data_IF_056349090250
#
_entry.id   IF_056349090250
#
_cell.length_a   1.000
_cell.length_b   1.000
_cell.length_c   1.000
_cell.angle_alpha   90.00
_cell.angle_beta   90.00
_cell.angle_gamma   90.00
#
_symmetry.space_group_name_H-M   'P 1'
#
loop_
_entity.id
_entity.type
_entity.pdbx_description
1 polymer ?
#
# COMPACT_ATOMS: atom_id res chain seq x y z
N UNK A 1 -28.45 -4.58 13.52
CA UNK A 1 -29.73 -3.54 14.06
C UNK A 1 -28.90 -2.94 15.15
N UNK A 2 -29.49 -3.41 15.98
CA UNK A 2 -29.30 -3.23 17.50
C UNK A 2 -27.73 -3.33 18.03
N UNK A 3 -27.31 -4.26 17.44
CA UNK A 3 -25.94 -4.31 18.04
C UNK A 3 -24.77 -3.35 17.21
N UNK A 4 -25.23 -2.78 16.46
CA UNK A 4 -24.17 -1.57 15.76
C UNK A 4 -25.14 -0.51 16.00
N UNK A 5 -26.48 -0.22 16.85
CA UNK A 5 -27.29 1.50 16.99
C UNK A 5 -28.06 1.47 15.56
N UNK A 6 -28.03 1.03 14.76
CA UNK A 6 -29.29 1.29 13.83
C UNK A 6 -30.87 0.71 14.07
N UNK A 7 -31.42 1.72 14.17
CA UNK A 7 -32.80 1.50 13.56
C UNK A 7 -33.44 0.75 12.39
N UNK A 8 -33.50 -0.03 11.68
CA UNK A 8 -33.84 -0.56 10.37
C UNK A 8 -34.96 0.03 9.97
N UNK A 9 -36.07 0.51 10.83
CA UNK A 9 -37.40 1.21 10.23
C UNK A 9 -37.11 2.93 9.95
N UNK A 10 -36.16 3.38 10.86
CA UNK A 10 -35.75 4.43 10.07
C UNK A 10 -34.07 4.98 8.82
N UNK A 11 -33.77 3.59 9.27
CA UNK A 11 -32.36 3.70 8.37
C UNK A 11 -33.05 3.56 6.93
N UNK A 12 -32.63 4.71 6.06
CA UNK A 12 -32.48 4.86 4.27
C UNK A 12 -31.04 3.76 4.41
N UNK A 13 -31.28 3.08 3.03
CA UNK A 13 -30.29 2.27 2.42
C UNK A 13 -30.28 2.91 1.15
N UNK A 14 -29.03 3.08 1.25
CA UNK A 14 -28.16 3.22 -0.34
C UNK A 14 -27.73 2.90 -0.99
N UNK A 15 -27.59 1.84 -2.27
CA UNK A 15 -26.86 1.10 -2.60
C UNK A 15 -25.80 2.05 -3.83
N UNK A 16 -24.36 1.94 -3.46
CA UNK A 16 -23.78 2.66 -4.64
C UNK A 16 -22.75 2.07 -5.50
N UNK A 17 -22.52 2.21 -6.50
CA UNK A 17 -22.03 0.93 -7.71
C UNK A 17 -20.33 1.34 -7.03
N UNK A 18 -19.88 -0.30 -7.23
CA UNK A 18 -18.36 -0.48 -6.77
C UNK A 18 -17.47 0.66 -7.35
N UNK A 19 -17.45 0.34 -8.58
CA UNK A 19 -16.39 1.51 -9.32
C UNK A 19 -16.85 2.99 -8.70
N UNK A 20 -18.02 3.14 -8.48
CA UNK A 20 -18.19 4.37 -8.55
C UNK A 20 -17.85 5.14 -6.71
N UNK A 21 -17.95 3.76 -6.31
CA UNK A 21 -17.40 4.59 -4.57
C UNK A 21 -15.91 4.02 -4.58
N UNK A 22 -15.50 3.50 -5.62
CA UNK A 22 -13.34 3.74 -5.45
C UNK A 22 -13.20 4.86 -6.45
N UNK A 23 -14.29 5.79 -7.38
CA UNK A 23 -13.90 6.89 -7.81
C UNK A 23 -14.26 7.82 -6.77
N UNK A 24 -15.40 7.74 -6.13
CA UNK A 24 -15.91 8.33 -5.09
C UNK A 24 -14.71 8.89 -4.11
N UNK A 25 -13.78 7.59 -3.33
CA UNK A 25 -13.18 7.71 -2.49
C UNK A 25 -11.77 8.35 -2.73
N UNK A 26 -11.61 8.29 -4.13
CA UNK A 26 -10.24 9.06 -4.40
C UNK A 26 -10.54 10.31 -5.15
N UNK A 27 -11.44 10.73 -5.64
CA UNK A 27 -11.87 12.17 -6.70
C UNK A 27 -12.04 13.07 -5.11
N UNK A 28 -12.95 13.03 -4.38
CA UNK A 28 -13.74 13.77 -3.42
C UNK A 28 -12.81 14.01 -2.22
N UNK A 29 -11.67 12.99 -2.09
CA UNK A 29 -10.61 13.09 -0.97
C UNK A 29 -9.11 13.53 -1.41
N UNK A 30 -9.26 14.05 -2.75
CA UNK A 30 -8.23 14.38 -3.41
C UNK A 30 -7.45 15.60 -2.93
N UNK A 31 -8.71 16.72 -2.73
CA UNK A 31 -9.01 17.92 -2.30
C UNK A 31 -8.10 18.88 -3.64
N UNK A 32 -8.48 18.21 -4.62
CA UNK A 32 -8.25 19.17 -5.98
C UNK A 32 -8.92 20.68 -6.12
N UNK A 33 -8.03 21.88 -6.79
CA UNK A 33 -8.66 22.61 -6.58
C UNK A 33 -9.35 22.86 -8.61
N UNK A 34 -10.18 22.00 -8.92
CA UNK A 34 -11.19 22.02 -9.89
C UNK A 34 -11.97 20.44 -10.33
N UNK A 35 -11.74 19.90 -11.53
CA UNK A 35 -11.79 18.90 -12.34
C UNK A 35 -11.02 17.72 -12.43
N UNK A 36 -10.91 17.15 -12.58
CA UNK A 36 -9.88 15.72 -12.14
C UNK A 36 -10.54 14.59 -13.18
N UNK A 37 -8.97 13.88 -14.17
CA UNK A 37 -9.55 12.71 -14.64
C UNK A 37 -9.68 11.52 -13.32
N UNK A 38 -10.66 10.85 -13.36
CA UNK A 38 -10.73 9.72 -12.15
C UNK A 38 -10.09 8.62 -13.04
N UNK A 39 -9.58 7.60 -12.74
CA UNK A 39 -9.21 6.10 -13.23
C UNK A 39 -9.37 5.12 -11.76
N UNK A 40 -10.13 4.28 -12.08
CA UNK A 40 -10.67 2.65 -10.80
C UNK A 40 -9.56 1.59 -11.67
N UNK A 41 -9.04 0.93 -11.41
CA UNK A 41 -8.58 -0.60 -12.08
C UNK A 41 -9.05 -1.35 -11.12
N UNK A 42 -9.77 -2.39 -10.87
CA UNK A 42 -9.44 -3.49 -9.79
C UNK A 42 -9.62 -4.76 -10.24
N UNK A 43 -9.73 -5.79 -9.32
CA UNK A 43 -9.94 -7.27 -9.74
C UNK A 43 -11.21 -7.57 -10.73
N UNK A 44 -12.57 -7.09 -9.59
CA UNK A 44 -13.87 -7.07 -10.23
C UNK A 44 -15.20 -6.51 -8.94
N UNK A 45 -15.55 -5.25 -9.64
CA UNK A 45 -16.71 -4.85 -8.49
C UNK A 45 -18.38 -5.87 -9.21
N UNK A 46 -19.29 -5.04 -9.38
CA UNK A 46 -20.54 -6.42 -9.97
C UNK A 46 -19.91 -7.14 -10.87
N UNK A 47 -19.61 -6.26 -12.25
CA UNK A 47 -19.24 -7.09 -13.52
C UNK A 47 -18.12 -6.02 -13.90
N UNK A 48 -18.04 -4.80 -13.60
CA UNK A 48 -16.87 -3.74 -14.37
C UNK A 48 -15.86 -4.45 -13.34
N UNK A 49 -14.38 -4.06 -14.11
CA UNK A 49 -12.96 -4.46 -13.60
C UNK A 49 -11.92 -3.24 -13.91
N UNK A 50 -12.42 -1.80 -14.75
CA UNK A 50 -11.95 -0.77 -15.11
C UNK A 50 -13.01 0.14 -15.27
N UNK A 51 -13.07 1.04 -14.44
CA UNK A 51 -13.85 2.76 -14.40
C UNK A 51 -12.89 3.51 -15.19
N UNK A 52 -13.20 4.32 -16.21
CA UNK A 52 -12.64 6.06 -16.33
C UNK A 52 -13.69 7.00 -16.46
N UNK A 53 -13.07 8.25 -15.64
CA UNK A 53 -14.60 9.00 -15.45
C UNK A 53 -13.81 10.16 -15.86
N UNK A 54 -14.69 11.22 -15.10
CA UNK A 54 -14.38 12.73 -14.90
C UNK A 54 -15.05 13.32 -13.49
N UNK A 55 -13.98 13.90 -12.98
CA UNK A 55 -14.70 14.65 -11.70
C UNK A 55 -14.84 16.09 -11.95
N UNK A 56 -16.10 16.34 -11.78
CA UNK A 56 -16.80 17.96 -11.90
C UNK A 56 -17.52 18.38 -11.01
N UNK A 57 -16.95 19.33 -10.28
CA UNK A 57 -17.52 19.56 -8.62
C UNK A 57 -17.90 18.45 -7.89
N UNK A 58 -19.02 18.26 -7.41
CA UNK A 58 -19.81 17.18 -7.02
C UNK A 58 -20.21 16.21 -7.65
N UNK A 59 -20.27 15.96 -9.21
CA UNK A 59 -20.94 14.74 -9.97
C UNK A 59 -19.08 14.37 -10.22
N UNK A 60 -19.48 12.94 -10.37
CA UNK A 60 -18.38 11.73 -10.86
C UNK A 60 -19.27 11.47 -12.70
N UNK A 61 -18.44 11.73 -13.69
CA UNK A 61 -19.14 11.71 -15.22
C UNK A 61 -18.43 10.34 -15.48
N UNK A 62 -19.08 9.05 -15.79
CA UNK A 62 -18.09 7.56 -16.51
C UNK A 62 -18.23 8.07 -17.60
N UNK A 63 -16.78 8.44 -18.24
CA UNK A 63 -16.20 8.12 -19.71
C UNK A 63 -16.93 6.25 -20.45
N UNK A 64 -16.16 5.56 -19.54
CA UNK A 64 -15.31 3.98 -19.88
C UNK A 64 -15.79 3.24 -18.54
N UNK A 65 -16.35 1.80 -19.04
CA UNK A 65 -16.22 0.94 -18.11
C UNK A 65 -15.82 -0.22 -18.80
N UNK A 66 -14.85 -1.04 -18.24
CA UNK A 66 -14.32 -2.55 -18.74
C UNK A 66 -15.31 -3.35 -17.89
N UNK A 67 -15.64 -4.65 -18.60
CA UNK A 67 -15.96 -5.99 -17.64
C UNK A 67 -15.33 -6.99 -17.90
N UNK A 68 -15.12 -8.24 -16.76
CA UNK A 68 -15.18 -9.33 -16.91
C UNK A 68 -15.44 -9.99 -18.12
N UNK A 69 -14.36 -11.00 -18.46
CA UNK A 69 -13.59 -11.21 -18.04
C UNK A 69 -11.94 -10.73 -18.19
N UNK A 70 -12.65 -9.52 -18.88
CA UNK A 70 -11.25 -8.44 -19.04
C UNK A 70 -10.63 -7.39 -17.61
N UNK A 71 -9.69 -8.22 -16.87
CA UNK A 71 -9.22 -7.76 -15.90
C UNK A 71 -8.34 -7.32 -16.15
N UNK A 72 -7.25 -6.56 -16.08
CA UNK A 72 -5.97 -6.35 -15.63
C UNK A 72 -5.77 -6.40 -14.42
N UNK A 73 -5.94 -6.09 -13.10
CA UNK A 73 -5.92 -6.51 -12.14
C UNK A 73 -6.31 -7.82 -11.86
N UNK A 74 -7.22 -8.38 -12.19
CA UNK A 74 -7.10 -9.99 -12.52
C UNK A 74 -6.07 -10.70 -13.11
N UNK A 75 -5.63 -10.22 -14.42
CA UNK A 75 -4.46 -10.90 -14.75
C UNK A 75 -3.32 -10.53 -14.07
N UNK A 76 -2.77 -9.68 -13.65
CA UNK A 76 -2.02 -9.70 -12.13
C UNK A 76 -1.90 -10.45 -10.99
N UNK A 77 -3.25 -10.57 -10.67
CA UNK A 77 -3.58 -11.44 -9.69
C UNK A 77 -3.23 -13.27 -9.96
N UNK A 78 -3.70 -13.05 -10.93
CA UNK A 78 -3.57 -14.73 -11.97
C UNK A 78 -2.31 -14.90 -12.25
N UNK A 79 -1.19 -14.26 -12.59
CA UNK A 79 0.35 -14.35 -12.75
C UNK A 79 0.78 -14.08 -11.05
N UNK A 80 0.24 -13.66 -10.33
CA UNK A 80 0.47 -13.57 -8.86
C UNK A 80 0.33 -15.42 -8.21
N UNK A 81 -0.64 -16.01 -8.46
CA UNK A 81 -1.05 -17.21 -8.20
C UNK A 81 0.04 -18.33 -8.85
N UNK A 82 0.38 -18.13 -10.30
CA UNK A 82 1.29 -18.84 -10.80
C UNK A 82 2.64 -18.74 -10.15
N UNK A 83 2.71 -17.61 -9.59
CA UNK A 83 4.63 -17.11 -8.85
C UNK A 83 4.43 -17.64 -7.32
N UNK A 84 3.33 -18.50 -7.17
CA UNK A 84 3.14 -19.18 -6.01
C UNK A 84 2.81 -18.52 -4.89
N UNK A 85 2.30 -16.82 -5.21
CA UNK A 85 1.75 -16.17 -4.12
C UNK A 85 0.19 -16.57 -4.34
N UNK A 86 -0.47 -15.92 -2.76
CA UNK A 86 -1.50 -16.09 -2.36
C UNK A 86 -2.27 -14.89 -3.73
N UNK A 87 -3.45 -14.66 -4.10
CA UNK A 87 -4.06 -13.65 -4.84
C UNK A 87 -4.43 -12.72 -3.57
N UNK A 88 -4.68 -11.54 -4.60
CA UNK A 88 -5.24 -10.24 -3.18
C UNK A 88 -4.42 -10.04 -1.30
N UNK A 89 -3.38 -10.54 -2.07
CA UNK A 89 -2.21 -10.39 -0.83
C UNK A 89 -0.97 -10.64 -1.43
N UNK A 90 -0.62 -11.67 -2.04
CA UNK A 90 0.44 -11.60 -2.93
C UNK A 90 1.29 -10.56 -4.24
N UNK A 91 0.28 -9.84 -4.67
CA UNK A 91 0.84 -8.57 -5.98
C UNK A 91 1.60 -8.10 -5.59
N UNK A 92 2.05 -7.39 -4.91
CA UNK A 92 3.17 -6.81 -3.80
C UNK A 92 4.44 -7.71 -3.46
N UNK A 93 4.27 -8.80 -3.50
CA UNK A 93 5.76 -9.72 -3.64
C UNK A 93 5.95 -9.79 -5.04
N UNK A 94 4.95 -9.71 -6.19
CA UNK A 94 5.59 -10.03 -7.56
C UNK A 94 6.46 -8.55 -7.46
N UNK A 95 5.73 -7.40 -7.27
CA UNK A 95 6.21 -6.21 -7.57
C UNK A 95 7.28 -5.85 -7.08
N UNK A 96 7.44 -6.26 -6.17
CA UNK A 96 8.82 -6.59 -5.17
C UNK A 96 10.00 -7.44 -6.01
N UNK A 97 8.99 -8.74 -6.49
CA UNK A 97 10.46 -9.30 -7.14
C UNK A 97 10.52 -9.02 -8.84
N UNK A 98 9.81 -7.98 -8.76
CA UNK A 98 10.49 -7.62 -10.33
C UNK A 98 11.34 -6.86 -10.71
N UNK A 99 12.24 -6.31 -10.05
CA UNK A 99 13.12 -5.51 -10.25
C UNK A 99 14.31 -6.55 -10.28
N UNK A 100 14.40 -7.44 -9.69
CA UNK A 100 15.28 -8.65 -10.10
C UNK A 100 15.44 -9.65 -11.19
N UNK A 101 14.12 -8.99 -12.42
CA UNK A 101 14.07 -9.69 -13.23
C UNK A 101 14.55 -8.90 -14.53
N UNK A 102 14.38 -9.38 -15.74
CA UNK A 102 14.71 -8.84 -16.91
C UNK A 102 13.79 -8.75 -17.66
N UNK A 103 12.93 -7.66 -17.54
CA UNK A 103 11.11 -7.73 -18.39
C UNK A 103 11.36 -7.95 -20.20
N UNK A 104 12.81 -8.13 -20.84
CA UNK A 104 12.65 -8.16 -22.30
C UNK A 104 12.80 -9.73 -22.57
N UNK A 105 12.92 -10.50 -21.54
CA UNK A 105 13.18 -12.02 -21.90
C UNK A 105 11.94 -12.45 -21.96
N UNK A 106 10.78 -12.27 -21.89
CA UNK A 106 9.40 -12.60 -21.79
C UNK A 106 8.45 -11.50 -21.82
N UNK A 107 7.63 -11.84 -23.24
CA UNK A 107 6.97 -10.35 -23.47
C UNK A 107 5.05 -10.41 -23.26
N UNK A 108 5.08 -10.19 -21.58
CA UNK A 108 3.18 -10.33 -21.51
C UNK A 108 2.28 -9.76 -22.52
N UNK A 109 2.43 -8.48 -23.18
CA UNK A 109 1.48 -7.76 -23.68
C UNK A 109 0.60 -8.73 -24.76
N UNK A 110 0.85 -9.67 -25.22
CA UNK A 110 0.33 -10.53 -25.93
C UNK A 110 -0.71 -10.89 -25.15
N UNK A 111 -0.59 -11.51 -23.58
CA UNK A 111 -1.86 -11.86 -22.77
C UNK A 111 -2.31 -10.84 -21.71
N UNK A 112 -2.02 -9.61 -22.07
CA UNK A 112 -3.04 -8.64 -21.84
C UNK A 112 -2.47 -7.44 -21.61
N UNK A 113 -3.40 -6.81 -22.14
CA UNK A 113 -3.05 -4.95 -22.83
C UNK A 113 -4.06 -3.94 -23.20
N UNK A 114 -4.27 -3.14 -23.46
CA UNK A 114 -5.11 -1.95 -23.95
C UNK A 114 -4.59 -1.84 -25.30
N UNK A 115 -5.22 -2.17 -26.18
CA UNK A 115 -5.68 -1.81 -27.65
C UNK A 115 -6.60 -1.42 -28.39
N UNK A 116 -6.56 0.03 -28.98
CA UNK A 116 -7.84 0.57 -29.91
C UNK A 116 -8.57 1.27 -28.80
N UNK A 117 -8.29 1.40 -27.70
CA UNK A 117 -9.33 1.98 -26.32
C UNK A 117 -9.86 0.75 -25.62
N UNK A 118 -9.42 -0.64 -25.70
CA UNK A 118 -9.75 -1.94 -25.46
C UNK A 118 -9.06 -2.79 -24.68
N UNK A 119 -9.64 -2.94 -23.01
CA UNK A 119 -8.49 -3.81 -22.44
C UNK A 119 -8.81 -5.97 -23.11
N UNK A 120 -7.62 -6.07 -23.22
CA UNK A 120 -7.81 -7.22 -23.53
C UNK A 120 -7.32 -8.64 -22.49
N UNK A 121 -7.72 -9.58 -22.71
CA UNK A 121 -6.58 -10.55 -21.28
C UNK A 121 -7.06 -11.46 -22.08
N UNK A 122 -6.36 -12.39 -22.43
CA UNK A 122 -6.06 -13.98 -23.20
C UNK A 122 -6.53 -14.66 -21.78
N UNK A 123 -7.88 -15.21 -21.57
CA UNK A 123 -8.37 -16.02 -20.74
C UNK A 123 -8.35 -18.02 -21.04
N UNK A 124 -7.45 -17.55 -22.06
CA UNK A 124 -6.85 -19.21 -22.04
C UNK A 124 -5.34 -19.08 -21.22
N UNK A 125 -4.37 -18.22 -21.22
CA UNK A 125 -3.50 -17.83 -19.72
C UNK A 125 -4.00 -17.69 -18.88
N UNK A 126 -4.92 -16.37 -18.34
CA UNK A 126 -5.01 -15.57 -17.29
C UNK A 126 -6.77 -15.53 -16.97
N UNK A 127 -7.24 -15.17 -15.89
CA UNK A 127 -8.60 -14.91 -15.66
C UNK A 127 -9.46 -16.01 -16.24
N UNK A 128 -8.77 -17.40 -16.09
CA UNK A 128 -9.36 -18.63 -16.99
C UNK A 128 -11.09 -18.65 -16.22
N UNK A 129 -11.65 -19.55 -16.94
CA UNK A 129 -12.85 -19.93 -16.34
C UNK A 129 -13.49 -21.20 -16.53
N UNK A 130 -14.18 -22.01 -15.56
CA UNK A 130 -14.44 -23.03 -15.94
C UNK A 130 -13.35 -24.33 -16.30
N UNK A 131 -13.54 -25.03 -16.72
CA UNK A 131 -12.64 -26.47 -17.17
C UNK A 131 -11.01 -26.34 -17.61
N UNK A 132 -11.02 -25.09 -18.42
CA UNK A 132 -9.49 -24.63 -19.17
C UNK A 132 -8.59 -24.03 -17.62
N UNK A 133 -9.21 -23.39 -16.03
CA UNK A 133 -8.53 -23.43 -14.91
C UNK A 133 -7.70 -24.91 -14.97
N UNK A 134 -6.13 -24.15 -14.57
CA UNK A 134 -5.15 -25.26 -13.68
C UNK A 134 -6.02 -25.84 -12.59
N UNK A 135 -5.61 -26.80 -12.24
CA UNK A 135 -6.22 -27.63 -10.90
C UNK A 135 -4.84 -28.27 -9.97
N UNK A 136 -4.53 -27.66 -8.96
CA UNK A 136 -3.71 -27.99 -8.13
C UNK A 136 -4.63 -28.75 -6.77
N UNK A 137 -4.55 -30.10 -6.31
CA UNK A 137 -4.85 -30.66 -5.39
C UNK A 137 -6.39 -30.06 -5.13
N UNK A 138 -7.44 -30.61 -6.27
CA UNK A 138 -8.68 -30.25 -6.86
C UNK A 138 -9.12 -28.76 -6.96
N UNK A 139 -8.18 -27.90 -6.37
CA UNK A 139 -8.67 -26.15 -5.91
C UNK A 139 -8.37 -25.91 -7.91
N UNK A 140 -9.08 -25.07 -8.56
CA UNK A 140 -9.25 -24.39 -9.24
C UNK A 140 -8.39 -22.69 -9.27
N UNK A 141 -7.34 -22.53 -10.06
CA UNK A 141 -6.41 -21.38 -10.35
C UNK A 141 -7.04 -20.32 -11.19
N UNK A 142 -6.56 -19.17 -11.16
CA UNK A 142 -7.18 -17.92 -11.97
C UNK A 142 -6.04 -18.00 -13.27
N UNK A 143 -5.52 -18.70 -13.42
CA UNK A 143 -4.44 -19.20 -14.86
C UNK A 143 -5.15 -20.35 -15.53
N UNK A 144 -4.40 -20.62 -16.61
CA UNK A 144 -5.37 -22.23 -17.60
C UNK A 144 -3.91 -22.87 -17.59
N UNK A 145 -4.40 -24.19 -18.00
CA UNK A 145 -3.29 -25.09 -18.31
C UNK A 145 -2.19 -24.90 -19.31
N UNK A 146 -2.60 -23.68 -20.58
CA UNK A 146 -1.70 -23.04 -21.41
C UNK A 146 -0.72 -22.16 -20.61
N UNK A 147 -0.72 -21.56 -19.68
CA UNK A 147 -0.09 -20.49 -19.11
C UNK A 147 1.40 -21.66 -18.66
N UNK A 148 0.98 -22.94 -17.76
CA UNK A 148 1.86 -23.57 -17.26
C UNK A 148 2.69 -24.70 -18.94
N UNK A 149 2.09 -24.67 -20.14
CA UNK A 149 2.40 -25.48 -21.00
C UNK A 149 4.16 -24.48 -21.27
N UNK A 150 3.28 -22.81 -21.67
CA UNK A 150 4.09 -22.07 -22.12
C UNK A 150 5.22 -21.75 -20.94
N UNK A 151 5.09 -21.74 -19.97
CA UNK A 151 6.03 -21.23 -19.14
C UNK A 151 7.02 -21.82 -17.92
N UNK A 152 6.31 -23.34 -18.20
CA UNK A 152 6.71 -24.29 -17.04
C UNK A 152 6.26 -24.52 -16.09
N UNK A 153 6.91 -25.27 -14.94
CA UNK A 153 5.92 -25.59 -13.71
C UNK A 153 5.58 -24.20 -12.87
N UNK A 154 4.31 -24.43 -12.00
CA UNK A 154 4.03 -23.02 -11.22
C UNK A 154 5.23 -23.09 -9.64
N UNK A 155 5.52 -21.55 -9.47
CA UNK A 155 6.61 -21.73 -8.79
C UNK A 155 6.03 -22.43 -7.56
N UNK A 156 7.10 -22.71 -6.32
CA UNK A 156 6.60 -23.04 -5.74
C UNK A 156 8.28 -22.52 -4.58
N UNK A 157 8.21 -22.25 -2.57
CA UNK A 157 8.83 -21.97 -2.19
C UNK A 157 9.06 -20.15 -1.87
N UNK A 158 10.10 -19.57 -1.58
CA UNK A 158 10.18 -18.16 -1.25
C UNK A 158 11.54 -17.52 -1.70
N UNK A 159 12.18 -18.36 -2.48
CA UNK A 159 13.05 -17.66 -3.48
C UNK A 159 12.79 -17.01 -4.38
N UNK A 160 13.70 -16.00 -4.68
CA UNK A 160 13.46 -15.14 -6.21
C UNK A 160 14.65 -15.74 -6.95
N UNK A 161 13.87 -16.68 -7.76
CA UNK A 161 14.19 -17.26 -8.76
C UNK A 161 14.45 -16.95 -10.12
N UNK A 162 15.29 -17.89 -11.15
CA UNK A 162 14.86 -17.83 -12.37
C UNK A 162 14.11 -19.00 -12.89
N UNK A 163 13.46 -18.87 -13.59
CA UNK A 163 12.85 -17.83 -14.64
C UNK A 163 11.94 -16.78 -14.37
N UNK A 164 11.75 -17.19 -13.13
CA UNK A 164 9.98 -16.27 -12.50
C UNK A 164 10.39 -15.13 -12.13
N UNK A 165 11.98 -14.84 -11.58
CA UNK A 165 12.04 -13.42 -11.56
C UNK A 165 11.68 -12.16 -13.04
N UNK A 166 12.34 -12.95 -14.22
CA UNK A 166 11.98 -12.42 -15.26
C UNK A 166 10.15 -12.38 -15.66
N UNK A 167 9.22 -13.30 -15.11
CA UNK A 167 8.10 -13.26 -15.32
C UNK A 167 7.25 -12.23 -14.92
N UNK A 168 7.64 -12.37 -13.23
CA UNK A 168 7.58 -10.89 -12.78
C UNK A 168 7.92 -9.52 -13.12
N UNK A 169 8.90 -9.24 -13.87
CA UNK A 169 9.15 -8.37 -14.42
C UNK A 169 8.53 -7.80 -15.90
N UNK A 170 7.92 -8.68 -16.28
CA UNK A 170 7.27 -8.89 -17.68
C UNK A 170 6.33 -8.62 -17.49
N UNK A 171 5.55 -9.09 -16.11
CA UNK A 171 4.10 -8.47 -16.00
C UNK A 171 3.92 -7.24 -15.57
N UNK A 172 4.50 -6.85 -14.39
CA UNK A 172 4.84 -5.57 -14.01
C UNK A 172 4.86 -4.49 -15.48
N UNK A 173 6.07 -4.87 -16.40
CA UNK A 173 6.02 -4.11 -17.27
C UNK A 173 4.78 -4.10 -18.52
N UNK A 174 3.43 -5.19 -18.54
CA UNK A 174 3.05 -5.28 -19.53
C UNK A 174 1.82 -4.41 -18.63
N UNK A 175 1.82 -4.95 -17.53
CA UNK A 175 0.80 -4.09 -16.87
C UNK A 175 0.52 -2.45 -16.77
N UNK A 176 1.89 -1.87 -16.44
CA UNK A 176 2.01 -0.54 -16.43
C UNK A 176 1.51 0.29 -17.87
N UNK A 177 2.06 -0.35 -18.64
CA UNK A 177 1.80 -0.13 -20.25
C UNK A 177 0.09 0.38 -20.72
N UNK A 178 -0.79 -1.26 -20.54
CA UNK A 178 -2.00 -1.92 -20.55
C UNK A 178 -2.47 0.09 -19.54
N UNK A 179 -2.28 0.03 -18.65
CA UNK A 179 -2.93 1.35 -17.74
C UNK A 179 -2.49 2.76 -18.13
N UNK A 180 -1.23 2.74 -18.42
CA UNK A 180 -0.75 3.95 -19.19
C UNK A 180 -1.62 4.74 -20.67
N UNK A 181 -1.64 3.08 -21.48
CA UNK A 181 -2.63 3.52 -22.85
C UNK A 181 -3.69 3.69 -22.46
N UNK A 182 -4.43 3.33 -21.31
CA UNK A 182 -5.95 3.40 -20.80
C UNK A 182 -6.09 5.24 -20.49
N UNK A 183 -5.33 5.73 -19.92
CA UNK A 183 -4.96 6.93 -19.31
C UNK A 183 -4.45 7.66 -20.97
N UNK A 184 -3.83 7.77 -21.59
CA UNK A 184 -3.56 8.37 -22.94
C UNK A 184 -4.88 8.71 -23.83
N UNK A 185 -5.30 7.19 -24.24
CA UNK A 185 -6.53 7.11 -24.61
C UNK A 185 -7.99 7.74 -24.46
N UNK A 186 -8.17 7.85 -22.97
CA UNK A 186 -9.48 7.89 -22.43
C UNK A 186 -9.27 9.29 -21.90
N UNK A 187 -8.21 9.61 -21.19
CA UNK A 187 -7.97 10.70 -19.79
C UNK A 187 -7.22 11.55 -20.84
N UNK A 188 -6.38 12.04 -21.70
CA UNK A 188 -5.55 12.62 -22.21
C UNK A 188 -5.98 14.30 -22.53
N UNK A 189 -7.16 13.95 -23.02
CA UNK A 189 -7.53 15.66 -22.67
C UNK A 189 -8.11 16.68 -21.74
N UNK A 190 -8.48 15.58 -20.57
CA UNK A 190 -9.15 15.89 -19.34
C UNK A 190 -7.83 16.19 -18.51
N UNK A 191 -6.60 15.45 -18.88
CA UNK A 191 -5.43 15.49 -17.93
C UNK A 191 -4.66 16.93 -19.02
N UNK A 192 -4.80 17.35 -20.07
CA UNK A 192 -3.92 18.15 -20.79
C UNK A 192 -4.71 19.43 -20.48
N UNK A 193 -5.72 19.27 -19.69
CA UNK A 193 -6.63 21.06 -19.16
C UNK A 193 -6.57 21.11 -17.87
N UNK A 194 -6.67 19.79 -17.21
CA UNK A 194 -6.53 20.18 -15.56
C UNK A 194 -5.00 19.46 -15.03
N UNK A 195 -4.38 18.83 -15.35
CA UNK A 195 -3.40 17.95 -14.73
C UNK A 195 -3.55 17.26 -13.72
N UNK A 196 -4.30 17.07 -13.40
CA UNK A 196 -4.99 16.29 -12.41
C UNK A 196 -5.61 14.96 -12.38
N UNK A 197 -5.10 13.78 -11.47
CA UNK A 197 -5.52 12.46 -11.36
C UNK A 197 -5.98 11.99 -9.85
N UNK A 198 -7.18 11.29 -10.03
CA UNK A 198 -7.48 10.19 -8.70
C UNK A 198 -7.41 9.22 -9.32
N UNK A 199 -6.74 8.48 -8.16
CA UNK A 199 -6.78 6.79 -8.57
C UNK A 199 -6.97 5.90 -7.40
N UNK A 200 -7.86 4.92 -8.05
CA UNK A 200 -8.19 4.15 -7.30
C UNK A 200 -8.61 2.43 -7.51
N UNK A 201 -9.19 1.49 -6.48
CA UNK A 201 -9.54 -0.05 -6.85
C UNK A 201 -8.01 -0.70 -6.92
N UNK A 202 -8.21 -1.96 -6.74
CA UNK A 202 -6.39 -3.00 -6.09
C UNK A 202 -5.68 -2.42 -7.11
N UNK A 203 -6.00 -2.43 -8.24
CA UNK A 203 -4.75 -2.12 -9.00
C UNK A 203 -4.00 -0.55 -8.83
N UNK A 204 -4.49 0.08 -7.89
CA UNK A 204 -3.89 1.40 -7.98
C UNK A 204 -3.00 1.05 -6.46
N UNK A 205 -2.79 0.35 -6.00
CA UNK A 205 -1.66 -0.12 -4.73
C UNK A 205 -0.35 -0.39 -5.04
N UNK A 206 -0.35 -0.14 -6.71
CA UNK A 206 0.64 -0.71 -7.99
C UNK A 206 1.74 0.80 -7.66
N UNK A 207 2.58 0.73 -6.41
CA UNK A 207 3.68 1.80 -6.81
C UNK A 207 4.55 2.03 -8.05
N UNK A 208 4.83 1.21 -8.56
CA UNK A 208 5.87 1.66 -9.78
C UNK A 208 4.82 1.94 -10.81
N UNK A 209 3.72 1.58 -11.24
CA UNK A 209 2.32 2.48 -12.00
C UNK A 209 2.69 4.05 -11.68
N UNK A 210 2.35 3.58 -10.27
CA UNK A 210 2.15 5.37 -9.73
C UNK A 210 3.36 6.50 -9.82
N UNK A 211 4.73 5.50 -10.08
CA UNK A 211 5.39 6.00 -10.46
C UNK A 211 5.87 6.54 -11.36
N UNK A 212 5.42 6.02 -12.27
CA UNK A 212 5.36 6.17 -14.34
C UNK A 212 4.22 7.34 -14.43
N UNK A 213 3.02 7.31 -13.63
CA UNK A 213 1.96 8.16 -14.21
C UNK A 213 1.96 9.42 -13.35
N UNK A 214 2.71 9.69 -12.17
CA UNK A 214 3.28 10.57 -11.38
C UNK A 214 4.16 11.44 -12.43
N UNK A 215 5.32 10.78 -13.50
CA UNK A 215 6.48 11.06 -13.66
C UNK A 215 5.53 11.85 -15.88
N UNK A 216 4.69 11.81 -15.86
CA UNK A 216 3.90 12.02 -17.15
C UNK A 216 4.32 13.64 -16.91
N UNK A 217 4.24 14.04 -18.19
CA UNK A 217 4.55 15.56 -18.44
C UNK A 217 2.99 16.67 -17.94
N UNK A 218 2.07 15.52 -18.66
CA UNK A 218 0.57 16.17 -18.38
C UNK A 218 -0.15 15.71 -16.54
N UNK A 219 0.81 15.47 -16.33
CA UNK A 219 0.22 15.42 -14.65
C UNK A 219 0.86 16.17 -13.87
N UNK A 220 0.24 17.05 -13.15
CA UNK A 220 0.84 18.54 -12.25
C UNK A 220 0.63 17.93 -10.65
N UNK A 221 -1.27 16.88 -10.75
CA UNK A 221 -1.27 16.23 -9.28
C UNK A 221 -2.14 14.95 -8.88
N UNK A 222 -1.14 13.84 -8.62
CA UNK A 222 -1.88 12.48 -8.20
C UNK A 222 -2.20 12.20 -7.14
N UNK A 223 -3.57 12.00 -6.98
CA UNK A 223 -3.86 11.46 -5.77
C UNK A 223 -4.37 9.98 -5.78
N UNK A 224 -4.07 8.70 -5.03
CA UNK A 224 -3.76 7.83 -4.99
C UNK A 224 -4.53 7.29 -3.55
N UNK A 225 -5.49 6.52 -3.39
CA UNK A 225 -6.07 6.49 -2.13
C UNK A 225 -5.15 5.30 -1.64
N UNK A 226 -5.13 5.93 0.20
CA UNK A 226 -4.04 4.94 0.54
C UNK A 226 -4.56 3.70 0.95
N UNK A 227 -6.45 3.47 0.88
CA UNK A 227 -7.17 2.03 0.90
C UNK A 227 -7.92 1.69 -0.09
N UNK A 228 -6.91 1.87 -1.31
CA UNK A 228 -7.86 2.01 -2.98
C UNK A 228 -8.23 0.55 -3.42
N UNK A 229 -7.97 -0.50 -2.33
CA UNK A 229 -8.76 -2.01 -2.37
C UNK A 229 -9.73 -1.75 -2.29
N UNK A 230 -10.45 -2.42 -1.71
CA UNK A 230 -12.26 -2.86 -1.57
C UNK A 230 -12.51 -1.98 -0.26
N UNK A 231 -11.75 -2.21 0.66
CA UNK A 231 -11.81 -1.71 1.76
C UNK A 231 -12.33 -0.19 1.71
N UNK A 232 -11.26 0.80 0.74
CA UNK A 232 -11.93 2.09 0.34
C UNK A 232 -13.19 2.31 -0.20
N UNK A 233 -14.02 1.01 -0.40
CA UNK A 233 -15.64 1.44 -1.40
C UNK A 233 -16.30 1.96 0.04
N UNK A 234 -16.27 1.39 1.11
CA UNK A 234 -16.76 1.69 2.22
C UNK A 234 -16.78 3.56 2.47
N UNK A 235 -15.71 4.01 2.24
CA UNK A 235 -15.90 5.09 2.58
C UNK A 235 -16.03 6.27 1.54
N UNK A 236 -15.99 5.66 0.24
CA UNK A 236 -16.25 6.00 -0.83
C UNK A 236 -17.58 6.22 -1.18
N UNK A 237 -18.67 4.85 -0.39
CA UNK A 237 -19.98 5.09 -0.57
C UNK A 237 -20.53 6.05 0.16
N UNK A 238 -20.19 6.30 1.51
CA UNK A 238 -20.51 7.13 2.31
C UNK A 238 -19.80 8.40 1.72
N UNK A 239 -18.80 8.78 0.95
CA UNK A 239 -18.75 10.33 0.78
C UNK A 239 -19.35 10.72 -0.57
N UNK A 240 -20.39 9.25 -1.30
CA UNK A 240 -20.62 9.61 -2.35
C UNK A 240 -22.23 10.32 -1.89
N UNK A 241 -22.54 8.96 -0.92
CA UNK A 241 -24.20 9.48 -0.39
C UNK A 241 -24.23 11.15 0.32
N UNK A 242 -22.66 11.16 0.92
CA UNK A 242 -23.42 13.04 2.12
C UNK A 242 -22.56 13.34 0.78
N UNK A 243 -22.21 13.85 -0.15
CA UNK A 243 -21.99 14.67 -1.34
C UNK A 243 -23.45 15.08 -2.28
N UNK A 244 -24.16 13.54 -2.57
CA UNK A 244 -25.65 13.75 -2.68
C UNK A 244 -26.44 14.39 -2.00
N UNK A 245 -26.27 13.84 -0.72
CA UNK A 245 -27.06 14.63 0.46
C UNK A 245 -26.29 16.40 0.61
N UNK A 246 -25.96 16.69 -0.08
CA UNK A 246 -25.02 18.15 0.25
C UNK A 246 -24.02 18.71 1.15
N UNK A 247 -23.49 17.47 1.85
CA UNK A 247 -22.80 17.78 3.01
C UNK A 247 -21.48 17.95 2.54
N UNK A 248 -20.75 19.01 3.11
CA UNK A 248 -19.82 19.39 3.23
C UNK A 248 -18.62 18.40 3.32
N UNK A 249 -17.94 17.15 1.88
CA UNK A 249 -16.45 16.21 2.34
C UNK A 249 -15.35 17.57 2.32
N UNK A 250 -14.42 17.04 2.87
CA UNK A 250 -13.12 17.84 3.15
C UNK A 250 -12.25 16.92 2.81
N UNK A 251 -10.86 17.25 2.34
CA UNK A 251 -10.29 16.29 1.39
C UNK A 251 -9.40 15.44 2.28
N UNK A 252 -9.10 14.54 2.24
CA UNK A 252 -8.03 13.56 3.01
C UNK A 252 -6.61 14.20 3.62
N UNK A 253 -6.79 14.74 4.42
CA UNK A 253 -5.19 15.04 5.30
C UNK A 253 -4.63 13.63 5.52
N UNK A 254 -5.02 12.70 5.87
CA UNK A 254 -4.17 11.43 6.69
C UNK A 254 -5.19 10.41 6.67
N UNK A 255 -4.45 9.42 7.09
CA UNK A 255 -4.90 7.72 6.77
C UNK A 255 -5.70 7.37 8.35
N UNK A 256 -5.33 8.17 9.83
CA UNK A 256 -5.79 7.74 11.18
C UNK A 256 -6.84 7.58 11.77
N UNK A 257 -8.13 6.86 10.95
CA UNK A 257 -9.43 6.59 10.70
C UNK A 257 -9.78 5.86 11.84
N UNK A 258 -8.66 4.80 12.54
CA UNK A 258 -9.07 3.76 13.35
C UNK A 258 -9.14 4.06 14.19
N UNK A 259 -9.63 3.67 15.87
CA UNK A 259 -9.01 3.27 16.81
C UNK A 259 -8.16 3.96 17.24
N UNK A 260 -8.29 4.65 18.81
CA UNK A 260 -7.10 5.25 19.65
C UNK A 260 -7.30 4.73 21.12
N UNK A 261 -5.93 4.19 21.69
CA UNK A 261 -6.04 3.89 23.25
C UNK A 261 -5.25 4.70 23.75
N UNK A 262 -5.70 4.83 25.06
CA UNK A 262 -5.19 5.28 26.13
C UNK A 262 -3.75 4.54 26.85
N UNK A 263 -2.86 5.60 27.53
CA UNK A 263 -1.68 5.09 28.40
C UNK A 263 -2.30 3.93 29.47
N UNK A 264 -3.60 4.03 30.03
CA UNK A 264 -4.14 2.99 30.85
C UNK A 264 -4.60 1.81 30.03
N UNK A 265 -5.38 2.01 28.82
CA UNK A 265 -5.80 1.15 28.27
C UNK A 265 -4.38 -0.16 27.67
N UNK A 266 -3.63 0.59 27.48
CA UNK A 266 -2.13 -0.26 27.56
C UNK A 266 -1.44 -0.93 28.73
N UNK A 267 -1.52 -0.11 29.77
CA UNK A 267 -1.23 -1.19 31.10
C UNK A 267 -2.09 -1.91 31.75
N UNK A 268 -3.18 -1.93 30.57
CA UNK A 268 -4.00 -3.09 31.49
C UNK A 268 -3.84 -4.11 30.33
N UNK A 269 -3.66 -4.21 29.19
CA UNK A 269 -3.48 -5.16 28.39
C UNK A 269 -1.73 -6.07 28.72
N UNK A 270 -0.98 -5.08 29.55
CA UNK A 270 0.39 -5.48 29.71
C UNK A 270 0.54 -5.97 31.00
N UNK A 271 -0.79 -5.87 32.32
CA UNK A 271 -1.29 -6.60 33.03
C UNK A 271 -0.85 -8.07 33.67
N UNK A 272 -0.18 -8.70 34.21
CA UNK A 272 -0.06 -9.62 34.34
C UNK A 272 1.19 -10.86 33.17
N UNK A 273 1.42 -10.04 32.56
CA UNK A 273 2.52 -10.26 31.74
C UNK A 273 3.70 -10.23 32.00
N UNK A 274 4.84 -11.55 31.16
CA UNK A 274 6.61 -11.59 32.36
C UNK A 274 7.20 -10.10 31.62
N UNK A 275 6.66 -9.26 30.95
CA UNK A 275 7.86 -7.84 30.63
C UNK A 275 7.69 -7.26 31.50
N UNK A 276 9.31 -6.42 31.49
CA UNK A 276 9.42 -5.11 32.34
C UNK A 276 8.64 -4.29 31.33
N UNK A 277 7.89 -3.39 32.40
CA UNK A 277 7.01 -2.21 32.00
C UNK A 277 7.46 -0.29 32.45
N UNK A 278 7.82 0.17 32.32
CA UNK A 278 8.36 1.66 32.38
C UNK A 278 7.44 2.49 31.73
N UNK A 279 6.52 3.29 32.53
CA UNK A 279 6.29 4.99 32.25
C UNK A 279 7.38 5.48 31.58
N UNK A 280 7.07 6.44 30.79
CA UNK A 280 8.09 7.09 30.24
C UNK A 280 7.65 8.66 30.18
N UNK A 281 8.54 9.75 30.54
CA UNK A 281 8.12 10.85 30.14
C UNK A 281 8.55 11.64 29.20
N UNK A 282 9.28 11.10 28.46
CA UNK A 282 9.96 11.25 26.83
C UNK A 282 9.75 10.00 26.25
N UNK A 283 8.60 9.86 25.87
CA UNK A 283 8.60 8.41 24.89
C UNK A 283 8.99 8.36 23.51
N UNK A 284 9.00 9.85 23.08
CA UNK A 284 9.64 10.14 21.61
C UNK A 284 10.80 10.07 21.84
N UNK A 285 11.85 10.81 22.24
CA UNK A 285 13.30 10.87 22.35
C UNK A 285 13.78 9.56 22.87
N UNK A 286 12.96 8.15 23.68
CA UNK A 286 13.66 7.08 23.66
C UNK A 286 13.17 5.95 23.03
N UNK A 287 12.30 6.31 21.97
CA UNK A 287 11.95 5.47 21.12
C UNK A 287 13.01 5.67 20.00
N UNK A 288 13.29 7.09 20.08
CA UNK A 288 14.29 7.60 18.93
C UNK A 288 15.95 7.34 19.16
N UNK A 289 16.01 7.69 20.27
CA UNK A 289 17.57 6.51 21.15
C UNK A 289 17.66 5.51 20.86
N UNK A 290 16.44 3.97 21.07
CA UNK A 290 16.68 2.61 21.11
C UNK A 290 16.87 2.64 19.34
N UNK A 291 15.96 3.19 18.67
CA UNK A 291 16.47 2.84 17.02
C UNK A 291 17.52 3.55 16.31
N UNK A 292 18.36 4.49 17.06
CA UNK A 292 19.48 4.98 16.61
C UNK A 292 20.45 3.95 17.15
N UNK A 293 20.45 3.37 18.33
CA UNK A 293 20.96 2.53 19.06
C UNK A 293 21.26 0.96 18.33
N UNK A 294 20.20 0.46 16.96
CA UNK A 294 20.35 -0.18 16.02
C UNK A 294 19.28 -1.34 16.32
N UNK A 295 18.13 -0.82 17.46
CA UNK A 295 17.25 -1.57 17.95
C UNK A 295 16.10 -1.64 17.30
N UNK A 296 15.28 -2.51 16.79
CA UNK A 296 13.85 -2.51 16.35
C UNK A 296 13.14 -2.11 17.32
N UNK A 297 12.19 -1.30 17.04
CA UNK A 297 11.37 -0.75 17.86
C UNK A 297 9.97 -1.34 17.49
N UNK A 298 8.66 -1.69 18.40
CA UNK A 298 7.58 -1.77 17.96
C UNK A 298 6.94 -0.20 18.71
N UNK A 299 6.44 0.31 17.48
CA UNK A 299 5.68 1.68 18.07
C UNK A 299 4.37 1.32 17.92
N UNK A 300 3.61 1.92 18.41
CA UNK A 300 1.32 1.09 19.15
C UNK A 300 1.46 2.74 20.05
N UNK A 301 0.77 3.83 18.72
CA UNK A 301 0.92 5.06 19.25
C UNK A 301 -0.90 5.70 18.32
N UNK A 302 -1.44 6.39 18.90
CA UNK A 302 -2.43 7.24 18.49
C UNK A 302 -3.56 6.17 17.95
N UNK A 303 -4.57 6.82 16.89
CA UNK A 303 -5.62 6.43 15.99
C UNK A 303 -4.49 5.64 14.69
N UNK A 304 -4.98 4.39 14.52
CA UNK A 304 -4.63 3.43 13.81
C UNK A 304 -4.85 3.83 12.25
N UNK A 305 -4.04 3.30 11.53
CA UNK A 305 -4.24 3.76 9.80
C UNK A 305 -5.12 3.36 9.19
N UNK A 306 -6.05 3.29 8.74
CA UNK A 306 -6.92 3.10 7.69
C UNK A 306 -6.06 2.57 6.14
N UNK A 307 -6.09 1.43 5.89
CA UNK A 307 -5.71 0.71 4.78
C UNK A 307 -4.21 -0.22 4.81
N UNK A 308 -3.72 -0.55 3.95
CA UNK A 308 -2.67 -1.80 4.04
C UNK A 308 -1.69 -1.34 4.76
N UNK A 309 -1.10 -0.30 4.54
CA UNK A 309 0.09 0.44 4.87
C UNK A 309 0.46 0.73 6.40
N UNK A 310 1.54 0.49 7.67
CA UNK A 310 1.56 1.21 8.47
C UNK A 310 2.29 2.82 8.03
N UNK A 311 1.54 3.56 8.68
CA UNK A 311 2.11 5.26 8.34
C UNK A 311 2.61 5.62 9.71
N UNK A 312 2.98 5.08 10.69
CA UNK A 312 3.09 5.70 12.29
C UNK A 312 2.45 5.24 13.03
N UNK A 313 1.62 4.85 13.04
CA UNK A 313 1.02 4.54 14.38
C UNK A 313 0.84 3.33 14.62
N UNK A 314 0.69 2.51 13.81
CA UNK A 314 0.97 0.87 14.35
C UNK A 314 2.18 0.18 13.38
N UNK A 315 3.47 0.64 13.85
CA UNK A 315 5.05 0.52 13.19
C UNK A 315 6.17 -0.58 13.77
N UNK A 316 6.35 -1.24 13.36
CA UNK A 316 8.37 -1.18 13.50
C UNK A 316 9.14 -0.64 12.96
N UNK A 317 9.72 -0.18 13.93
CA UNK A 317 10.74 1.22 13.64
C UNK A 317 11.74 0.16 13.40
N UNK A 318 13.16 1.02 12.70
CA UNK A 318 14.77 0.70 13.02
C UNK A 318 15.33 1.84 12.28
N UNK A 319 16.49 2.01 12.68
CA UNK A 319 17.41 2.83 12.04
C UNK A 319 17.94 2.34 10.39
N UNK A 320 17.75 3.00 9.52
CA UNK A 320 17.75 3.03 8.20
C UNK A 320 19.43 2.62 7.83
N UNK A 321 20.30 3.56 8.58
CA UNK A 321 21.49 3.48 8.38
C UNK A 321 22.44 2.27 9.35
N UNK A 322 21.66 1.10 10.03
CA UNK A 322 22.38 0.42 10.18
C UNK A 322 22.47 -0.64 9.98
N UNK A 323 23.38 -1.37 9.14
CA UNK A 323 24.17 -2.15 8.11
C UNK A 323 23.02 -3.80 9.22
N UNK A 324 22.02 -4.47 8.05
CA UNK A 324 21.96 -5.65 8.19
C UNK A 324 20.15 -5.54 9.00
N UNK A 325 19.76 -4.52 9.58
CA UNK A 325 18.61 -4.45 10.10
C UNK A 325 17.36 -4.85 9.20
N UNK A 326 17.46 -4.98 7.77
CA UNK A 326 16.69 -5.39 7.52
C UNK A 326 16.26 -6.97 7.08
N UNK A 327 17.79 -7.18 6.87
CA UNK A 327 18.04 -9.10 6.98
C UNK A 327 17.29 -9.34 8.24
N UNK A 328 17.66 -8.70 9.57
CA UNK A 328 16.95 -9.01 11.09
C UNK A 328 15.54 -9.17 11.16
N UNK A 329 15.11 -7.74 10.88
CA UNK A 329 13.74 -7.38 10.77
C UNK A 329 13.28 -8.51 10.19
N UNK A 330 13.28 -8.94 9.05
CA UNK A 330 12.81 -9.96 8.26
C UNK A 330 13.15 -11.66 8.86
N UNK A 331 14.36 -11.77 9.41
CA UNK A 331 14.38 -13.15 9.79
C UNK A 331 13.77 -13.18 11.28
N UNK A 332 13.98 -12.35 12.25
CA UNK A 332 13.34 -12.22 13.77
C UNK A 332 12.31 -12.17 14.10
N UNK A 333 11.39 -10.76 12.88
CA UNK A 333 10.41 -10.33 13.38
C UNK A 333 9.13 -10.83 12.52
N UNK A 334 9.53 -10.90 11.03
CA UNK A 334 8.98 -10.97 9.81
C UNK A 334 8.74 -12.28 9.32
N UNK A 335 9.29 -13.23 9.44
CA UNK A 335 10.06 -14.77 8.85
C UNK A 335 9.10 -14.66 7.67
N UNK A 336 10.04 -13.78 7.06
CA UNK A 336 9.78 -13.47 4.97
C UNK A 336 11.20 -13.27 4.57
N UNK A 337 10.52 -12.95 2.91
CA UNK A 337 11.41 -13.47 1.92
C UNK A 337 12.40 -12.25 2.13
N UNK A 338 14.09 -12.33 1.96
CA UNK A 338 15.32 -11.65 2.30
C UNK A 338 15.02 -10.28 1.02
N UNK A 339 14.68 -10.56 0.08
CA UNK A 339 14.44 -9.59 -0.99
C UNK A 339 13.26 -8.96 -1.10
N UNK A 340 12.14 -8.71 -0.02
CA UNK A 340 11.00 -7.74 0.19
C UNK A 340 11.82 -6.58 1.10
N UNK A 341 11.16 -5.22 0.09
CA UNK A 341 11.81 -4.23 0.33
C UNK A 341 11.15 -4.06 1.56
N UNK A 342 11.90 -2.58 2.48
CA UNK A 342 11.39 -2.13 3.71
C UNK A 342 10.63 -0.42 2.90
N UNK A 343 10.39 0.23 4.15
CA UNK A 343 9.62 1.70 3.14
C UNK A 343 10.53 2.89 4.34
N UNK A 344 11.21 3.95 3.87
CA UNK A 344 11.33 5.46 4.48
C UNK A 344 10.15 6.03 5.12
N UNK A 345 10.03 6.38 6.36
CA UNK A 345 9.41 7.39 6.75
C UNK A 345 10.40 8.43 6.92
N UNK A 346 10.10 9.93 6.18
CA UNK A 346 10.95 11.22 6.14
C UNK A 346 9.87 12.54 6.84
N UNK A 347 10.83 13.12 7.34
CA UNK A 347 10.26 14.76 7.17
C UNK A 347 10.29 15.75 5.76
N UNK A 348 9.41 15.95 5.89
CA UNK A 348 8.89 17.22 4.97
C UNK A 348 9.77 18.38 4.25
N UNK A 349 10.98 17.92 5.29
CA UNK A 349 12.05 19.64 5.52
C UNK A 349 12.81 18.81 4.22
N UNK A 350 13.34 17.39 4.56
CA UNK A 350 14.58 16.40 3.93
C UNK A 350 13.67 15.49 2.57
N UNK A 351 12.19 15.62 2.30
CA UNK A 351 11.74 15.28 0.84
C UNK A 351 12.10 15.42 -0.55
N UNK A 352 12.31 16.54 -0.47
CA UNK A 352 13.15 17.60 -2.10
C UNK A 352 14.14 16.71 -1.98
N UNK A 353 15.05 16.87 -1.27
CA UNK A 353 16.30 16.51 -1.65
C UNK A 353 16.51 14.77 -1.61
N UNK A 354 15.93 13.72 -1.02
CA UNK A 354 15.86 13.26 -1.03
C UNK A 354 15.34 12.13 -2.42
N UNK A 355 13.91 12.71 -2.55
CA UNK A 355 13.32 12.07 -3.56
C UNK A 355 13.26 12.53 -4.59
N UNK A 356 13.70 14.14 -4.97
CA UNK A 356 14.15 14.72 -6.25
C UNK A 356 12.70 15.30 -6.32
N UNK A 357 11.72 15.25 -5.79
CA UNK A 357 9.95 15.58 -6.27
C UNK A 357 9.35 16.37 -5.19
N UNK A 358 9.02 17.26 -5.66
CA UNK A 358 8.05 18.08 -4.58
C UNK A 358 6.66 17.55 -4.16
N UNK A 359 6.53 15.96 -4.86
CA UNK A 359 5.23 15.41 -4.34
C UNK A 359 4.88 15.22 -2.88
N UNK A 360 3.61 15.71 -2.26
CA UNK A 360 3.83 15.45 -0.53
C UNK A 360 3.73 13.94 -0.17
N UNK A 361 3.35 12.99 -0.86
CA UNK A 361 3.71 11.41 -0.59
C UNK A 361 3.48 10.93 0.61
N UNK A 362 2.27 11.40 1.15
CA UNK A 362 2.06 10.89 2.46
C UNK A 362 1.57 9.60 3.05
N UNK A 363 1.58 8.48 1.88
CA UNK A 363 0.70 7.39 2.10
C UNK A 363 1.79 6.33 1.47
N UNK A 364 2.79 6.42 1.16
CA UNK A 364 3.46 5.01 0.94
C UNK A 364 2.51 4.53 -0.30
N UNK A 365 2.06 5.35 -1.21
CA UNK A 365 1.60 4.96 -2.58
C UNK A 365 2.02 5.28 -3.86
N UNK A 366 3.48 5.72 -4.02
CA UNK A 366 4.05 6.21 -4.76
C UNK A 366 5.49 5.63 -4.69
N UNK A 367 6.31 5.11 -5.55
CA UNK A 367 8.05 4.49 -5.22
C UNK A 367 8.52 6.08 -6.24
N UNK A 368 9.74 6.80 -5.65
CA UNK A 368 10.56 7.33 -5.96
C UNK A 368 11.34 6.97 -6.34
N UNK A 369 12.41 7.09 -7.36
CA UNK A 369 13.91 7.19 -7.47
C UNK A 369 15.01 8.02 -6.36
N UNK A 370 15.52 7.59 -5.54
CA UNK A 370 16.32 8.40 -4.20
C UNK A 370 17.81 8.15 -4.95
N UNK A 371 17.82 10.05 -4.50
CA UNK A 371 19.25 10.78 -4.41
C UNK A 371 20.69 10.05 -4.42
N UNK A 372 21.37 9.82 -4.50
CA UNK A 372 22.44 8.89 -4.93
C UNK A 372 22.82 9.50 -3.36
N UNK A 373 23.31 10.65 -3.20
CA UNK A 373 23.87 10.81 -1.46
C UNK A 373 23.08 10.10 -0.86
N UNK A 374 21.94 9.93 -0.52
CA UNK A 374 21.16 9.41 0.20
C UNK A 374 20.96 8.21 0.16
N UNK A 375 21.22 7.20 -0.95
CA UNK A 375 20.90 5.95 -1.14
C UNK A 375 22.39 5.57 -0.37
N UNK A 376 23.44 5.80 0.29
CA UNK A 376 24.60 5.04 1.25
C UNK A 376 24.06 5.29 2.37
N UNK A 377 23.18 6.28 2.75
CA UNK A 377 22.69 6.68 4.18
C UNK A 377 21.55 5.84 4.77
N UNK A 378 20.70 5.77 3.75
CA UNK A 378 19.39 5.40 3.96
C UNK A 378 18.72 3.71 3.16
N UNK A 379 20.58 2.71 2.77
CA UNK A 379 20.54 1.76 2.16
C UNK A 379 19.49 0.51 2.45
N UNK A 380 19.28 0.34 4.03
CA UNK A 380 18.52 -0.47 4.36
C UNK A 380 17.01 -0.19 4.03
N UNK A 381 16.31 0.68 2.58
CA UNK A 381 15.04 1.10 2.51
C UNK A 381 14.83 1.81 1.37
N UNK A 382 16.27 1.70 0.94
CA UNK A 382 15.97 1.80 -0.85
C UNK A 382 15.96 0.07 -1.43
N UNK A 383 15.81 0.17 -2.61
CA UNK A 383 15.08 -1.62 -3.29
C UNK A 383 16.38 -1.38 -4.15
N UNK A 384 16.70 -2.79 -4.91
CA UNK A 384 17.88 -2.82 -6.09
C UNK A 384 17.95 -2.26 -7.14
N UNK A 385 16.78 -1.37 -7.55
CA UNK A 385 16.65 -0.39 -8.44
C UNK A 385 16.68 0.85 -7.77
N UNK A 386 17.23 0.76 -7.15
CA UNK A 386 17.64 2.61 -6.73
C UNK A 386 16.60 3.28 -6.13
N UNK A 387 15.00 2.66 -5.82
CA UNK A 387 13.96 2.87 -5.68
C UNK A 387 13.27 2.94 -4.36
N UNK A 388 13.09 3.79 -3.61
CA UNK A 388 11.80 3.74 -2.80
C UNK A 388 10.58 4.29 -2.45
N UNK A 389 9.83 3.75 -1.65
CA UNK A 389 8.21 3.76 -1.62
C UNK A 389 8.22 4.79 0.06
N UNK A 390 8.30 6.19 0.03
CA UNK A 390 8.27 7.12 1.37
C UNK A 390 6.79 6.93 1.92
N UNK A 391 6.82 7.30 2.88
CA UNK A 391 6.15 8.86 3.35
C UNK A 391 6.84 9.49 4.07
N UNK A 392 6.13 10.61 3.47
CA UNK A 392 6.74 12.25 3.50
C UNK A 392 5.48 12.35 5.37
N UNK A 393 6.44 12.88 6.33
CA UNK A 393 5.89 12.91 7.30
C UNK A 393 5.64 14.20 7.81
N UNK A 394 3.85 14.82 8.11
CA UNK A 394 4.19 16.18 8.23
C UNK A 394 3.48 16.62 10.08
N UNK A 395 4.20 17.62 10.40
CA UNK A 395 3.82 18.05 11.85
C UNK A 395 2.70 18.49 12.10
N UNK A 396 1.77 18.72 11.40
CA UNK A 396 0.61 19.11 11.87
C UNK A 396 0.03 17.37 11.40
N UNK A 397 -0.13 16.32 11.19
CA UNK A 397 -1.27 15.36 10.56
C UNK A 397 -0.57 14.03 11.96
N UNK A 398 0.57 14.36 11.79
CA UNK A 398 1.30 13.37 13.30
C UNK A 398 2.42 13.64 13.93
N UNK A 399 2.27 14.86 14.90
CA UNK A 399 3.18 15.37 15.49
C UNK A 399 4.14 14.38 16.71
N UNK A 400 3.71 13.51 16.83
CA UNK A 400 4.27 12.63 17.34
C UNK A 400 5.53 11.91 16.71
N UNK A 401 5.08 11.45 15.86
CA UNK A 401 5.76 10.71 14.92
C UNK A 401 6.81 11.77 13.71
N UNK A 402 6.12 13.06 13.86
CA UNK A 402 7.16 13.94 12.85
C UNK A 402 8.33 14.10 14.68
N UNK A 403 7.74 14.74 15.59
CA UNK A 403 9.30 14.63 16.54
C UNK A 403 9.93 13.38 16.69
N UNK A 404 9.88 12.34 16.71
CA UNK A 404 10.56 10.94 16.30
C UNK A 404 11.78 11.06 15.12
N UNK A 405 11.35 11.91 14.38
CA UNK A 405 12.16 11.67 12.79
C UNK A 405 12.78 12.47 13.28
N UNK A 406 12.73 13.53 13.89
CA UNK A 406 13.42 15.13 14.01
C UNK A 406 14.57 14.50 15.48
N UNK A 407 13.90 13.97 15.97
CA UNK A 407 15.46 13.45 17.18
C UNK A 407 15.94 12.88 16.24
N UNK A 408 15.42 11.27 15.72
CA UNK A 408 16.32 10.93 14.69
C UNK A 408 17.27 11.07 13.95
N UNK A 409 16.74 12.63 13.30
CA UNK A 409 17.74 13.63 12.31
C UNK A 409 18.68 13.98 13.36
N UNK A 410 19.05 14.68 14.99
CA UNK A 410 20.06 14.83 15.55
C UNK A 410 20.54 13.80 15.99
N UNK A 411 20.44 12.67 16.18
CA UNK A 411 21.46 11.56 16.67
C UNK A 411 21.86 10.69 15.59
N UNK A 412 21.32 10.70 14.59
CA UNK A 412 21.98 9.78 13.13
C UNK A 412 22.26 10.67 11.73
N UNK A 413 21.89 12.03 11.85
CA UNK A 413 22.16 13.04 11.22
C UNK A 413 21.58 12.49 10.05
N UNK A 414 20.34 11.90 10.01
CA UNK A 414 19.02 11.54 8.87
C UNK A 414 18.02 11.51 9.53
N UNK A 415 16.58 12.25 9.60
CA UNK A 415 15.43 12.41 9.92
C UNK A 415 14.81 11.33 9.20
N UNK A 416 14.83 10.28 8.57
CA UNK A 416 15.15 9.21 8.11
C UNK A 416 14.28 7.85 9.24
N UNK A 417 13.26 7.02 9.28
CA UNK A 417 13.20 5.93 9.52
C UNK A 417 13.07 4.61 8.91
N UNK A 418 13.34 3.33 9.06
CA UNK A 418 12.64 1.92 7.74
C UNK A 418 11.58 2.18 8.90
N UNK A 419 10.72 2.40 8.14
CA UNK A 419 8.84 1.76 8.92
C UNK A 419 8.73 0.85 7.86
N UNK A 420 7.63 -0.48 9.02
CA UNK A 420 7.11 -1.86 8.78
C UNK A 420 5.54 -1.68 9.37
N UNK A 421 4.90 -2.70 8.69
CA UNK A 421 3.73 -3.02 9.60
C UNK A 421 3.83 -3.26 10.81
N UNK A 422 2.98 -3.01 12.20
CA UNK A 422 3.50 -3.72 13.42
C UNK A 422 2.49 -5.33 13.10
N UNK A 423 2.85 -5.94 12.32
CA UNK A 423 2.38 -7.29 12.50
C UNK A 423 3.12 -8.66 12.10
N UNK A 424 2.39 -9.89 12.45
CA UNK A 424 3.79 -11.45 11.94
C UNK A 424 3.29 -11.75 10.74
N UNK A 425 3.82 -12.72 9.93
CA UNK A 425 3.54 -12.78 8.41
C UNK A 425 2.13 -13.54 8.63
N UNK A 426 1.31 -13.41 7.95
CA UNK A 426 0.01 -14.12 8.03
C UNK A 426 -1.17 -13.51 8.84
N UNK A 427 -0.78 -12.32 9.52
CA UNK A 427 -1.70 -11.61 10.26
C UNK A 427 -2.04 -9.99 10.26
N UNK A 428 -3.35 -9.12 10.52
CA UNK A 428 -2.79 -8.01 10.01
C UNK A 428 -2.46 -7.16 10.98
N UNK A 429 -2.48 -6.12 10.76
CA UNK A 429 -1.65 -4.79 11.59
C UNK A 429 -2.23 -4.86 13.14
N UNK A 430 -1.57 -4.77 13.95
CA UNK A 430 -2.43 -5.19 15.30
C UNK A 430 -3.04 -3.41 15.59
N UNK A 431 -4.35 -4.06 15.78
CA UNK A 431 -5.43 -3.19 16.00
C UNK A 431 -5.15 -2.35 17.33
N UNK A 432 -5.86 -3.44 18.30
CA UNK A 432 -6.09 -3.23 20.19
C UNK A 432 -4.69 -3.23 21.01
N UNK A 433 -4.52 -2.64 22.17
CA UNK A 433 -2.99 -2.53 23.24
C UNK A 433 -3.02 -4.63 23.44
N UNK A 434 -3.84 -5.42 23.28
CA UNK A 434 -3.74 -6.89 23.17
C UNK A 434 -3.01 -7.18 22.25
N UNK A 435 -3.88 -7.12 20.79
CA UNK A 435 -2.86 -7.75 19.70
C UNK A 435 -1.62 -7.16 19.56
N UNK A 436 -1.06 -6.04 20.24
CA UNK A 436 0.35 -5.53 20.05
C UNK A 436 1.21 -6.30 21.13
N UNK A 437 0.57 -6.51 22.20
CA UNK A 437 1.10 -7.40 23.28
C UNK A 437 1.31 -8.44 22.86
N UNK A 438 0.61 -9.35 22.12
CA UNK A 438 0.31 -10.82 21.88
C UNK A 438 1.48 -11.05 20.29
N UNK A 439 1.72 -9.92 19.76
CA UNK A 439 2.99 -10.14 18.79
C UNK A 439 3.77 -9.59 19.37
N UNK A 440 4.15 -9.06 20.43
CA UNK A 440 5.56 -8.71 21.04
C UNK A 440 6.26 -9.82 21.48
N UNK A 441 4.89 -10.27 21.97
CA UNK A 441 4.92 -12.01 22.74
C UNK A 441 6.07 -13.34 21.55
N UNK A 442 5.26 -13.07 20.93
CA UNK A 442 5.73 -13.79 19.47
C UNK A 442 6.44 -13.87 18.81
N UNK A 443 7.17 -12.28 18.39
CA UNK A 443 8.31 -11.88 17.65
C UNK A 443 9.52 -11.80 18.54
N UNK A 444 10.85 -11.47 17.71
CA UNK A 444 12.13 -11.38 18.49
C UNK A 444 12.09 -9.80 18.47
N UNK A 445 11.24 -9.16 18.57
CA UNK A 445 11.74 -8.05 19.49
C UNK A 445 11.54 -7.68 20.46
N UNK A 446 12.64 -6.53 21.40
CA UNK A 446 13.21 -6.30 22.15
C UNK A 446 12.56 -5.44 22.64
N UNK A 447 12.08 -4.46 22.07
CA UNK A 447 11.32 -3.26 22.99
C UNK A 447 10.15 -2.78 21.92
N UNK A 448 9.31 -2.42 22.87
CA UNK A 448 7.81 -1.82 22.27
C UNK A 448 7.74 -0.57 23.06
N UNK A 449 7.18 0.33 22.21
CA UNK A 449 6.31 1.68 22.85
C UNK A 449 5.13 1.83 22.75
N UNK A 450 4.07 1.77 23.84
CA UNK A 450 2.62 1.95 23.78
C UNK A 450 2.77 2.99 24.54
N UNK A 451 1.91 3.97 23.67
CA UNK A 451 1.80 5.51 24.45
C UNK A 451 3.18 6.16 25.25
N UNK A 452 2.75 6.00 26.28
CA UNK A 452 4.04 6.43 27.11
C UNK A 452 4.63 5.52 27.79
N UNK A 453 4.65 4.65 27.84
CA UNK A 453 4.90 3.13 28.20
C UNK A 453 5.68 2.39 27.31
N UNK A 454 7.08 2.59 27.97
CA UNK A 454 8.58 1.40 27.19
C UNK A 454 8.12 -0.28 27.64
N UNK A 455 8.05 -1.27 27.26
CA UNK A 455 7.76 -2.73 27.04
C UNK A 455 9.16 -3.56 26.86
N UNK A 456 9.96 -3.66 27.29
CA UNK A 456 10.90 -4.72 27.37
C UNK A 456 10.72 -6.35 27.86
N UNK A 457 11.69 -6.83 27.03
CA UNK A 457 11.95 -7.80 27.24
C UNK A 457 12.59 -8.73 28.08
N UNK A 458 14.09 -7.94 28.25
CA UNK A 458 14.49 -8.17 29.07
C UNK A 458 14.43 -7.47 30.76
N UNK A 459 14.62 -7.68 31.72
CA UNK A 459 14.97 -7.09 32.96
C UNK A 459 16.00 -6.17 32.94
N UNK A 460 15.58 -5.15 32.82
CA UNK A 460 16.83 -3.96 33.16
C UNK A 460 17.43 -4.09 34.39
#
# INVERSE_FOLDING_TARGET
>A
GEDIGLDWSSTRFVAVRHHLAHAASAYHLAGFDGDAAILSVDGKGEYATTFVGVGEGARIRTIKEFHDPDSLAGAYGALTQYLGFEMLDGEFRVMGMAPYGDASRVDFRPMLGCRDGKVVVDTRLVNTVGWRRHRHRGKGRYFGKELVRQLGPVREGDAADEPYVHYAAAMQTAYEEAVLHLIDHYLAGTLARTGRLAFAGGGALNVKLNQRILARADVDELFVQPAAGDSGTSLGAAVFVAIAAGDNVRAMQHAYLGPSFTTADCLAALAGTPFTVARLKDPVWRAANLVAEGHPVAWFQGRMEFGPRALGARSILASPSTKGIADRINAEVKFRERWRPFCPSLTAAIAPEVLGSAHPAPYMTITFDIAEDWRKRIGQVVHEDGTARPQVVDRVTNPRYHALLECLGDLTGAPVVLNTSLNLRGEPIACTPADAVSLFARSGLQYMVMEDVLVSKRSA
#
